data_IF_144933342021
#
_entry.id   IF_144933342021
#
_cell.length_a   1.000
_cell.length_b   1.000
_cell.length_c   1.000
_cell.angle_alpha   90.00
_cell.angle_beta   90.00
_cell.angle_gamma   90.00
#
_symmetry.space_group_name_H-M   'P 1'
#
loop_
_entity.id
_entity.type
_entity.pdbx_description
1 polymer ?
#
# COMPACT_ATOMS: atom_id res chain seq x y z
N UNK A 1 8.97 -6.68 -0.30
CA UNK A 1 8.74 -7.55 0.82
C UNK A 1 9.05 -8.85 0.42
N UNK A 2 8.10 -9.62 1.06
CA UNK A 2 7.71 -11.25 0.70
C UNK A 2 6.33 -11.12 0.56
N UNK A 3 6.17 -11.75 -0.37
CA UNK A 3 4.86 -11.85 -0.65
C UNK A 3 3.46 -12.49 -0.25
N UNK A 4 4.29 -13.35 1.10
CA UNK A 4 3.75 -14.04 2.22
C UNK A 4 3.53 -13.30 3.04
N UNK A 5 4.20 -11.85 3.21
CA UNK A 5 3.46 -10.89 4.04
C UNK A 5 1.92 -10.46 4.15
N UNK A 6 1.46 -10.79 2.75
CA UNK A 6 -0.08 -10.14 2.36
C UNK A 6 -1.21 -11.53 2.39
N UNK A 7 -0.20 -12.84 2.51
CA UNK A 7 -0.92 -14.06 2.78
C UNK A 7 -2.59 -14.20 3.79
N UNK A 8 -3.24 -14.63 3.48
CA UNK A 8 -4.69 -14.18 4.31
C UNK A 8 -5.38 -12.66 4.32
N UNK A 9 -4.69 -11.86 3.31
CA UNK A 9 -5.51 -10.85 3.76
C UNK A 9 -6.39 -10.56 2.52
N UNK A 10 -7.54 -9.54 2.51
CA UNK A 10 -8.66 -9.94 1.85
C UNK A 10 -8.47 -9.45 0.71
N UNK A 11 -7.78 -9.53 -0.08
CA UNK A 11 -7.27 -9.07 -1.99
C UNK A 11 -7.09 -10.67 -2.80
N UNK A 12 -7.93 -10.26 -3.87
CA UNK A 12 -7.31 -11.50 -4.73
C UNK A 12 -6.14 -11.40 -5.33
N UNK A 13 -5.37 -9.93 -5.94
CA UNK A 13 -3.92 -9.82 -6.01
C UNK A 13 -3.28 -8.98 -5.52
N UNK A 14 -2.13 -8.59 -5.73
CA UNK A 14 -1.00 -7.72 -5.11
C UNK A 14 -1.15 -6.12 -5.62
N UNK A 15 -2.18 -6.54 -6.77
CA UNK A 15 -2.17 -5.53 -7.69
C UNK A 15 -3.80 -4.72 -7.36
N UNK A 16 -4.83 -5.99 -6.70
CA UNK A 16 -5.76 -5.27 -6.16
C UNK A 16 -5.50 -4.61 -4.97
N UNK A 17 -4.98 -4.78 -3.88
CA UNK A 17 -4.57 -4.74 -2.33
C UNK A 17 -3.44 -3.22 -2.98
N UNK A 18 -2.79 -3.19 -3.87
CA UNK A 18 -2.44 -1.25 -3.60
C UNK A 18 -3.13 -0.61 -4.51
N UNK A 19 -3.72 -0.87 -5.44
CA UNK A 19 -5.06 -0.13 -6.11
C UNK A 19 -5.87 0.57 -4.81
N UNK A 20 -5.73 -0.59 -3.57
CA UNK A 20 -7.27 -0.24 -2.50
C UNK A 20 -6.34 0.52 -1.47
N UNK A 21 -5.25 0.27 -0.88
CA UNK A 21 -4.18 0.58 -0.06
C UNK A 21 -2.84 0.96 -0.66
N UNK A 22 -2.59 1.90 0.20
CA UNK A 22 -1.30 2.89 0.40
C UNK A 22 0.08 1.59 0.39
N UNK A 23 0.53 1.16 -0.78
CA UNK A 23 1.94 0.63 -0.02
C UNK A 23 3.26 1.88 0.01
N UNK A 24 3.64 1.26 1.23
CA UNK A 24 5.07 2.01 1.45
C UNK A 24 6.41 1.15 1.45
N UNK A 25 7.65 1.22 1.07
CA UNK A 25 8.42 0.32 1.19
C UNK A 25 10.00 0.84 1.44
N UNK A 26 10.47 0.82 2.72
CA UNK A 26 11.68 1.13 3.06
C UNK A 26 12.79 0.58 2.66
N UNK A 27 13.84 1.06 2.08
CA UNK A 27 15.12 0.18 1.69
C UNK A 27 16.00 1.12 2.15
N UNK A 28 17.37 1.15 2.30
CA UNK A 28 18.58 1.12 2.61
C UNK A 28 18.99 2.57 1.60
N UNK A 29 19.43 3.61 1.20
CA UNK A 29 19.95 4.61 0.40
C UNK A 29 21.22 3.78 -0.69
N UNK A 30 20.92 3.25 -1.65
CA UNK A 30 21.81 2.78 -2.29
C UNK A 30 21.62 1.38 -2.87
N UNK A 31 20.84 0.57 -1.87
CA UNK A 31 20.35 -0.50 -1.95
C UNK A 31 19.35 -1.03 -3.13
N UNK A 32 19.13 -1.22 -4.04
CA UNK A 32 18.12 -2.01 -5.06
C UNK A 32 16.69 -2.30 -4.77
N UNK A 33 15.49 -2.27 -4.05
CA UNK A 33 14.79 -2.94 -4.44
C UNK A 33 14.67 -4.43 -5.38
N UNK A 34 13.89 -5.57 -4.76
CA UNK A 34 13.74 -6.28 -5.40
C UNK A 34 12.81 -6.31 -6.48
N UNK A 35 13.03 -6.74 -7.43
CA UNK A 35 12.31 -6.40 -8.89
C UNK A 35 10.41 -6.40 -8.77
N UNK A 36 10.40 -7.20 -7.91
CA UNK A 36 9.22 -8.05 -7.92
C UNK A 36 8.20 -6.43 -7.00
N UNK A 37 9.11 -5.90 -6.20
CA UNK A 37 8.94 -4.68 -5.53
C UNK A 37 8.34 -3.57 -6.72
N UNK A 38 9.27 -3.45 -7.18
CA UNK A 38 9.50 -2.11 -8.31
C UNK A 38 8.41 -2.18 -9.07
N UNK A 39 7.93 -3.77 -9.46
CA UNK A 39 6.47 -4.03 -10.26
C UNK A 39 4.99 -3.46 -9.54
N UNK A 40 5.52 -3.09 -8.48
CA UNK A 40 4.02 -3.06 -7.26
C UNK A 40 3.60 -1.60 -6.97
N UNK A 41 3.12 -1.18 -6.99
CA UNK A 41 2.48 0.26 -6.91
C UNK A 41 2.67 0.36 -5.66
N UNK A 42 3.57 1.10 -5.37
CA UNK A 42 4.34 1.05 -3.87
C UNK A 42 5.33 2.89 -3.77
N UNK A 43 5.29 3.25 -2.62
CA UNK A 43 6.44 4.18 -3.06
C UNK A 43 7.64 3.78 -2.19
N UNK A 44 8.62 3.82 -2.42
CA UNK A 44 10.08 3.36 -2.52
C UNK A 44 10.54 4.84 -1.72
N UNK A 45 10.72 4.43 -0.08
CA UNK A 45 11.49 5.21 0.57
C UNK A 45 13.00 5.07 1.12
N UNK A 46 13.77 5.58 0.75
CA UNK A 46 15.14 5.53 0.83
C UNK A 46 15.57 6.00 2.36
N UNK A 47 15.43 4.62 3.29
CA UNK A 47 16.51 5.05 4.76
C UNK A 47 17.87 5.93 4.75
N UNK A 48 18.20 6.92 5.20
CA UNK A 48 19.52 6.91 5.49
C UNK A 48 20.19 6.29 6.31
N UNK A 49 21.54 6.31 6.42
CA UNK A 49 22.19 5.74 7.63
C UNK A 49 21.90 6.42 8.81
N UNK A 50 22.52 5.71 10.02
CA UNK A 50 22.72 6.05 11.79
C UNK A 50 22.94 7.40 11.39
N UNK A 51 24.64 7.66 10.75
CA UNK A 51 25.49 8.46 10.95
C UNK A 51 24.81 10.04 10.36
N UNK A 52 23.77 9.67 9.80
CA UNK A 52 23.08 11.02 8.98
C UNK A 52 21.63 10.99 9.45
N UNK A 53 21.21 11.29 10.64
CA UNK A 53 20.25 11.47 11.58
C UNK A 53 19.42 12.65 11.04
N UNK A 54 20.22 13.28 10.89
CA UNK A 54 19.61 14.86 10.51
C UNK A 54 18.77 15.27 9.45
N UNK A 55 18.60 13.54 8.34
CA UNK A 55 18.09 13.39 7.15
C UNK A 55 16.79 12.83 7.44
N UNK A 56 16.51 12.35 8.84
CA UNK A 56 15.14 11.89 9.27
C UNK A 56 14.45 12.08 9.07
N UNK A 57 14.28 13.93 9.56
CA UNK A 57 13.26 14.90 9.37
C UNK A 57 12.65 14.58 7.99
N UNK A 58 13.74 14.94 6.63
CA UNK A 58 13.27 14.95 5.31
C UNK A 58 12.68 13.50 5.08
N UNK A 59 12.89 12.52 5.83
CA UNK A 59 12.40 11.16 5.44
C UNK A 59 10.88 10.95 5.62
N UNK A 60 10.92 11.59 7.37
CA UNK A 60 9.40 11.47 7.86
C UNK A 60 8.28 12.34 7.05
N UNK A 61 8.96 13.28 6.72
CA UNK A 61 8.05 14.50 5.84
C UNK A 61 7.28 13.77 5.05
N UNK A 62 8.20 13.02 3.91
CA UNK A 62 8.02 12.92 2.83
C UNK A 62 7.33 11.04 2.81
N UNK A 63 7.22 11.08 4.10
CA UNK A 63 6.14 9.78 4.21
C UNK A 63 5.30 10.27 4.49
N UNK A 64 4.72 11.42 5.60
CA UNK A 64 3.28 12.33 5.79
C UNK A 64 2.47 12.52 4.54
N UNK A 65 3.98 13.24 3.89
CA UNK A 65 3.23 13.32 2.58
C UNK A 65 2.56 12.97 1.54
N UNK A 66 2.94 11.47 1.40
CA UNK A 66 2.46 9.96 0.83
C UNK A 66 1.24 9.60 1.30
N UNK A 67 1.09 9.79 3.06
CA UNK A 67 0.15 9.22 3.66
C UNK A 67 -1.15 10.48 3.22
N UNK A 68 -0.84 11.85 3.98
CA UNK A 68 -1.84 12.65 3.40
C UNK A 68 -2.49 12.83 1.77
N UNK A 69 -1.13 12.48 0.80
CA UNK A 69 -1.76 12.54 -0.47
C UNK A 69 -3.01 11.67 -0.30
N UNK A 70 -2.77 10.11 -0.22
CA UNK A 70 -3.59 8.91 -0.18
C UNK A 70 -4.89 9.12 0.69
N UNK A 71 -4.92 10.04 1.81
CA UNK A 71 -6.27 10.52 2.16
C UNK A 71 -6.84 11.33 1.92
N UNK A 72 -6.61 12.30 1.21
CA UNK A 72 -7.23 13.55 0.55
C UNK A 72 -7.59 12.70 -1.03
N UNK A 73 -7.24 11.63 -1.40
CA UNK A 73 -7.73 10.68 -2.92
C UNK A 73 -9.20 10.73 -2.28
N UNK A 74 -9.69 11.11 -3.80
CA UNK A 74 -11.15 10.10 -3.53
C UNK A 74 -10.43 8.69 -4.16
N UNK A 75 -11.22 7.65 -2.79
CA UNK A 75 -11.24 6.50 -3.03
C UNK A 75 -12.56 6.30 -3.95
N UNK A 76 -12.12 5.33 -5.15
CA UNK A 76 -12.70 4.60 -6.30
C UNK A 76 -13.49 3.61 -5.59
N UNK A 77 -12.78 2.78 -4.82
CA UNK A 77 -13.37 1.41 -4.04
C UNK A 77 -13.09 1.59 -2.52
N UNK A 78 -14.31 1.54 -2.11
CA UNK A 78 -14.22 1.37 -0.87
C UNK A 78 -14.36 0.24 -0.11
N UNK A 79 -13.45 -0.29 0.17
CA UNK A 79 -13.37 -1.28 1.26
C UNK A 79 -14.82 -1.70 1.93
N UNK A 80 -15.05 -2.78 1.53
CA UNK A 80 -16.22 -3.22 2.50
C UNK A 80 -15.87 -4.37 3.61
N UNK A 81 -15.56 -4.01 4.70
CA UNK A 81 -15.32 -5.08 5.80
C UNK A 81 -16.21 -6.27 5.08
N UNK A 82 -16.35 -6.98 4.67
CA UNK A 82 -17.53 -8.59 4.84
C UNK A 82 -16.46 -9.23 6.09
N UNK A 83 -15.92 -8.48 7.37
CA UNK A 83 -15.57 -9.38 8.30
C UNK A 83 -16.75 -9.33 9.12
N UNK A 84 -17.59 -8.41 9.38
CA UNK A 84 -18.84 -8.30 10.10
C UNK A 84 -19.85 -9.07 10.21
N UNK A 85 -20.20 -9.79 8.59
CA UNK A 85 -21.50 -10.55 8.66
C UNK A 85 -21.40 -11.70 7.72
N UNK A 86 -21.04 -12.80 8.57
CA UNK A 86 -20.89 -14.33 8.31
C UNK A 86 -19.53 -15.21 7.09
N UNK A 87 -18.97 -15.94 7.62
CA UNK A 87 -18.44 -16.91 6.55
C UNK A 87 -18.60 -17.37 5.45
N UNK A 88 -20.16 -17.62 5.12
CA UNK A 88 -20.91 -18.41 4.24
C UNK A 88 -21.29 -16.94 3.12
N UNK A 89 -20.91 -16.36 3.09
CA UNK A 89 -21.57 -15.01 1.96
C UNK A 89 -20.89 -14.04 1.66
N UNK A 90 -19.74 -14.68 0.59
CA UNK A 90 -19.12 -13.70 -0.18
C UNK A 90 -19.73 -13.17 -0.89
N UNK A 91 -20.24 -12.09 -0.82
CA UNK A 91 -21.27 -10.70 -1.69
C UNK A 91 -20.41 -10.02 -2.21
N UNK A 92 -20.15 -10.88 -3.79
CA UNK A 92 -19.48 -10.41 -5.22
C UNK A 92 -20.80 -8.96 -5.51
N UNK A 93 -20.28 -7.91 -4.90
CA UNK A 93 -20.78 -6.89 -5.30
C UNK A 93 -20.46 -6.17 -6.92
N UNK A 94 -20.80 -6.77 -8.05
CA UNK A 94 -20.63 -6.38 -9.22
C UNK A 94 -20.92 -4.54 -9.05
N UNK A 95 -20.37 -3.50 -9.75
CA UNK A 95 -20.27 -2.39 -10.28
C UNK A 95 -21.67 -2.44 -11.49
N UNK A 96 -22.73 -1.55 -10.82
CA UNK A 96 -23.51 -1.49 -12.28
C UNK A 96 -22.63 -0.13 -12.60
N UNK A 97 -22.98 -0.30 -14.18
CA UNK A 97 -22.38 0.48 -14.98
C UNK A 97 -23.95 1.92 -14.93
N UNK A 98 -22.84 3.15 -15.37
CA UNK A 98 -23.22 4.51 -14.73
C UNK A 98 -23.75 4.47 -16.20
N UNK A 99 -24.89 4.70 -16.37
CA UNK A 99 -25.93 5.39 -17.62
C UNK A 99 -25.15 6.51 -18.12
#
# INVERSE_FOLDING_TARGET
GTDWQFKDWPFESIVDLFTTTKGIYFTEVGTLPPQHVLDWNVSILGMSPLQFQHRFSALRDSFWTEVEHFLRQYRQKRFVNHTTLQPDRRIVVKSKPIL
#
